data_IF_831511726050
#
_entry.id   IF_831511726050
#
_cell.length_a   1.000
_cell.length_b   1.000
_cell.length_c   1.000
_cell.angle_alpha   90.00
_cell.angle_beta   90.00
_cell.angle_gamma   90.00
#
_symmetry.space_group_name_H-M   'P 1'
#
loop_
_entity.id
_entity.type
_entity.pdbx_description
1 polymer ?
#
# COMPACT_ATOMS: atom_id res chain seq x y z
N UNK A 1 -1.65 6.89 -8.64
CA UNK A 1 -0.87 6.34 -7.72
C UNK A 1 -1.56 5.82 -7.11
N UNK A 2 -1.67 4.80 -5.86
CA UNK A 2 -2.14 4.62 -5.11
C UNK A 2 -1.05 4.47 -3.83
N UNK A 3 -1.68 4.76 -2.55
CA UNK A 3 -0.65 5.25 -1.06
C UNK A 3 -1.72 3.75 -0.47
N UNK A 4 -0.71 3.23 0.44
CA UNK A 4 -1.42 1.64 0.98
C UNK A 4 -0.48 1.67 2.32
N UNK A 5 -1.50 1.53 3.49
CA UNK A 5 -0.99 0.54 4.76
C UNK A 5 -1.78 -0.10 5.19
N UNK A 6 -1.47 -1.27 6.07
CA UNK A 6 -2.16 -2.41 6.76
C UNK A 6 -2.03 -2.83 8.04
N UNK A 7 -2.74 -2.89 8.85
CA UNK A 7 -2.72 -3.70 10.00
C UNK A 7 -3.37 -5.39 9.85
N UNK A 8 -2.93 -6.20 10.57
CA UNK A 8 -2.87 -7.54 10.84
C UNK A 8 -3.70 -8.19 12.28
N UNK A 9 -4.12 -9.09 12.12
CA UNK A 9 -4.30 -9.79 13.18
C UNK A 9 -3.63 -11.42 12.83
N UNK A 10 -3.05 -11.62 14.36
CA UNK A 10 -2.77 -13.57 14.08
C UNK A 10 -3.88 -13.87 14.11
N UNK A 11 -4.01 -15.11 13.34
CA UNK A 11 -5.07 -16.55 13.57
C UNK A 11 -4.04 -17.60 13.74
N UNK A 12 -3.78 -18.13 14.56
CA UNK A 12 -3.16 -19.50 15.09
C UNK A 12 -3.64 -20.72 14.22
N UNK A 13 -3.11 -21.52 13.40
CA UNK A 13 -3.44 -22.52 12.59
C UNK A 13 -2.53 -23.44 13.27
N UNK A 14 -3.36 -24.31 14.28
CA UNK A 14 -2.45 -25.64 14.54
C UNK A 14 -1.13 -24.95 14.93
N UNK A 15 0.25 -25.13 15.12
CA UNK A 15 1.37 -24.90 15.28
C UNK A 15 1.78 -23.51 14.14
N UNK A 16 1.12 -23.02 13.75
CA UNK A 16 1.44 -22.11 12.77
C UNK A 16 0.70 -20.72 13.24
N UNK A 17 1.70 -19.85 12.72
CA UNK A 17 1.04 -18.40 13.00
C UNK A 17 0.68 -17.58 11.84
N UNK A 18 -0.55 -17.15 11.41
CA UNK A 18 -0.98 -16.65 9.84
C UNK A 18 -0.87 -15.21 10.40
N UNK A 19 -0.49 -14.06 9.41
CA UNK A 19 -0.65 -13.03 9.67
C UNK A 19 -2.06 -12.59 8.46
N UNK A 20 -3.36 -12.06 8.76
CA UNK A 20 -4.19 -11.79 8.10
C UNK A 20 -4.76 -10.28 8.20
N UNK A 21 -4.86 -9.49 7.25
CA UNK A 21 -5.61 -7.75 6.79
C UNK A 21 -6.34 -8.33 8.28
N UNK A 22 -6.06 -7.24 9.22
CA UNK A 22 -7.60 -6.46 10.07
C UNK A 22 -7.83 -5.46 9.53
N UNK A 23 -7.40 -4.20 9.04
CA UNK A 23 -8.03 -3.50 8.26
C UNK A 23 -6.60 -2.42 7.51
N UNK A 24 -7.20 -1.30 6.97
CA UNK A 24 -5.81 -0.51 6.14
C UNK A 24 -6.47 0.36 5.96
N UNK A 25 -5.63 1.46 5.08
CA UNK A 25 -6.03 2.78 4.10
C UNK A 25 -5.41 2.38 2.96
N UNK A 26 -5.83 3.05 2.20
CA UNK A 26 -5.71 2.91 0.58
C UNK A 26 -6.44 4.28 0.34
N UNK A 27 -5.14 5.28 -0.06
CA UNK A 27 -5.32 6.36 -1.09
C UNK A 27 -5.23 6.56 -2.71
N UNK A 28 -5.87 6.81 -3.29
CA UNK A 28 -5.65 7.32 -4.33
C UNK A 28 -5.63 8.95 -4.99
N UNK A 29 -4.37 8.44 -5.74
CA UNK A 29 -4.03 10.10 -6.17
C UNK A 29 -3.62 10.26 -7.21
N UNK A 30 -4.26 11.01 -7.92
CA UNK A 30 -4.32 11.20 -9.75
C UNK A 30 -4.13 12.57 -9.78
N UNK A 31 -2.22 12.54 -10.48
CA UNK A 31 -1.84 13.87 -10.76
C UNK A 31 -2.46 14.26 -12.18
N UNK A 32 -2.63 16.12 -12.73
CA UNK A 32 -2.00 16.33 -14.16
C UNK A 32 -1.26 17.57 -14.07
N UNK A 33 -0.43 17.09 -15.08
CA UNK A 33 1.16 17.74 -15.21
C UNK A 33 0.68 19.11 -15.54
N UNK A 34 1.45 19.89 -14.76
CA UNK A 34 2.69 20.17 -14.11
C UNK A 34 2.08 20.21 -12.65
N UNK A 35 1.68 18.90 -11.82
CA UNK A 35 1.00 18.71 -10.46
C UNK A 35 -0.10 19.40 -10.00
N UNK A 36 -0.60 19.44 -10.67
CA UNK A 36 -2.23 19.77 -10.20
C UNK A 36 -3.05 18.26 -9.83
N UNK A 37 -3.10 18.19 -8.60
CA UNK A 37 -4.18 17.06 -7.64
C UNK A 37 -5.33 17.29 -8.59
N UNK A 38 -5.63 16.23 -9.36
CA UNK A 38 -6.63 16.05 -9.99
C UNK A 38 -7.94 15.65 -9.19
N UNK A 39 -7.45 14.24 -8.51
CA UNK A 39 -8.13 13.31 -7.47
C UNK A 39 -7.14 12.96 -6.05
N UNK A 40 -8.06 13.43 -5.06
CA UNK A 40 -7.26 12.40 -3.84
C UNK A 40 -8.37 12.05 -3.34
N UNK A 41 -8.28 10.48 -3.17
CA UNK A 41 -10.01 9.55 -2.75
C UNK A 41 -9.17 8.40 -1.30
N UNK A 42 -9.06 8.98 -0.07
CA UNK A 42 -9.23 8.11 1.10
C UNK A 42 -10.65 6.88 0.80
N UNK A 43 -9.56 5.36 0.96
CA UNK A 43 -10.26 3.88 1.38
C UNK A 43 -9.79 3.47 2.51
N UNK A 44 -10.91 3.66 3.77
CA UNK A 44 -11.02 2.45 4.33
C UNK A 44 -10.91 0.94 3.85
N UNK A 45 -10.32 0.22 4.40
CA UNK A 45 -10.03 -1.30 3.93
C UNK A 45 -10.19 -1.96 5.31
N UNK A 46 -11.75 -2.97 5.06
CA UNK A 46 -12.00 -3.83 5.69
C UNK A 46 -11.63 -5.42 5.40
N UNK A 47 -11.54 -5.55 4.31
CA UNK A 47 -11.28 -6.62 3.63
C UNK A 47 -10.76 -6.76 2.24
N UNK A 48 -10.14 -8.42 2.27
CA UNK A 48 -9.21 -8.51 1.24
C UNK A 48 -10.08 -7.97 -0.06
N UNK A 49 -11.03 -8.77 -0.24
CA UNK A 49 -12.31 -7.58 -1.42
C UNK A 49 -12.53 -6.67 -1.83
N UNK A 50 -12.09 -5.84 -0.98
CA UNK A 50 -12.44 -4.35 -0.62
C UNK A 50 -11.09 -3.72 -1.21
N UNK A 51 -10.09 -3.93 -0.50
CA UNK A 51 -8.76 -3.46 -1.27
C UNK A 51 -8.44 -4.08 -2.60
N UNK A 52 -8.66 -5.29 -3.21
CA UNK A 52 -8.61 -6.06 -4.42
C UNK A 52 -9.40 -5.08 -5.66
N UNK A 53 -10.98 -4.69 -5.13
CA UNK A 53 -11.80 -4.56 -6.30
C UNK A 53 -11.45 -3.28 -5.98
N UNK A 54 -10.86 -2.29 -5.19
CA UNK A 54 -10.67 -0.82 -5.34
C UNK A 54 -8.93 -0.91 -5.89
N UNK A 55 -8.18 -1.78 -6.29
CA UNK A 55 -6.93 -1.78 -6.81
C UNK A 55 -7.30 -2.15 -8.38
N UNK A 56 -7.98 -3.04 -8.83
CA UNK A 56 -8.56 -3.53 -10.09
C UNK A 56 -9.52 -2.16 -10.79
N UNK A 57 -10.35 -1.84 -9.62
CA UNK A 57 -11.12 -0.56 -10.11
C UNK A 57 -10.18 0.47 -10.68
N UNK A 58 -8.92 1.06 -10.29
CA UNK A 58 -7.93 2.06 -10.58
C UNK A 58 -7.57 1.95 -11.71
N UNK A 59 -7.18 0.37 -12.31
CA UNK A 59 -5.90 -0.05 -13.18
C UNK A 59 -6.88 0.40 -14.44
N UNK A 60 -6.59 1.64 -15.10
CA UNK A 60 -7.02 1.82 -16.36
C UNK A 60 -6.16 1.12 -17.27
N UNK A 61 -6.93 1.33 -18.84
CA UNK A 61 -6.22 0.80 -19.72
C UNK A 61 -5.61 2.01 -20.45
N UNK A 62 -4.52 1.23 -20.90
CA UNK A 62 -3.47 2.23 -21.60
C UNK A 62 -2.61 3.25 -20.66
N UNK A 63 -2.84 2.64 -19.28
CA UNK A 63 -2.24 3.56 -18.29
C UNK A 63 -1.29 2.65 -16.95
N UNK A 64 -0.19 3.06 -16.62
CA UNK A 64 0.35 2.38 -15.22
C UNK A 64 -0.31 2.96 -13.72
N UNK A 65 -0.79 1.67 -12.98
CA UNK A 65 -1.08 1.75 -11.68
C UNK A 65 0.10 1.83 -11.18
N UNK A 66 0.47 3.27 -10.51
CA UNK A 66 1.84 2.57 -9.31
C UNK A 66 0.77 1.84 -8.22
N UNK A 67 1.10 1.61 -7.30
CA UNK A 67 0.63 0.86 -5.86
C UNK A 67 2.76 0.99 -4.79
N UNK A 68 2.32 1.87 -4.05
CA UNK A 68 2.99 2.04 -2.74
C UNK A 68 2.56 2.02 -1.44
N UNK A 69 3.73 1.00 -0.58
CA UNK A 69 3.65 0.80 0.85
C UNK A 69 5.03 0.61 0.70
N UNK A 70 5.43 0.42 2.42
CA UNK A 70 6.59 1.17 3.14
C UNK A 70 6.49 -0.52 3.39
N UNK A 71 7.65 -1.58 2.93
CA UNK A 71 7.68 -2.61 2.95
C UNK A 71 6.77 -3.55 1.77
N UNK A 72 6.13 -3.10 0.60
CA UNK A 72 4.32 -3.42 0.03
C UNK A 72 4.76 -4.99 -0.30
N UNK A 73 5.81 -5.77 -0.49
CA UNK A 73 5.38 -7.28 -0.23
C UNK A 73 4.42 -7.83 0.61
N UNK A 74 4.71 -7.50 1.82
CA UNK A 74 3.94 -7.70 3.38
C UNK A 74 2.51 -7.05 2.87
N UNK A 75 2.58 -5.98 3.13
CA UNK A 75 0.85 -5.08 2.86
C UNK A 75 -0.08 -6.05 1.66
N UNK A 76 0.68 -6.47 0.66
CA UNK A 76 -0.06 -7.17 -0.46
C UNK A 76 -0.11 -8.69 -0.46
N UNK A 77 0.13 -8.96 0.14
CA UNK A 77 0.24 -10.91 0.71
C UNK A 77 -0.40 -10.57 1.55
N UNK A 78 -0.68 -9.85 2.88
CA UNK A 78 -1.62 -9.97 3.55
C UNK A 78 -3.47 -9.36 3.15
N UNK A 79 -3.47 -8.61 2.17
CA UNK A 79 -4.41 -7.88 1.84
C UNK A 79 -4.57 -9.13 0.50
N UNK A 80 -4.12 -9.88 0.20
CA UNK A 80 -4.63 -11.23 -0.65
C UNK A 80 -4.53 -10.87 -2.00
N UNK A 81 -3.28 -10.24 -2.35
CA UNK A 81 -3.70 -9.64 -3.72
C UNK A 81 -3.28 -10.62 -4.25
N UNK A 82 -2.16 -11.82 -4.57
CA UNK A 82 -1.48 -12.65 -5.48
C UNK A 82 -2.66 -13.86 -5.94
N UNK A 83 -3.61 -13.95 -4.74
CA UNK A 83 -4.42 -14.62 -5.33
C UNK A 83 -5.37 -14.62 -5.74
N UNK A 84 -6.17 -13.06 -5.60
CA UNK A 84 -7.10 -12.23 -6.20
C UNK A 84 -6.29 -12.41 -7.86
N UNK A 85 -5.53 -11.59 -7.91
CA UNK A 85 -5.41 -10.97 -8.93
C UNK A 85 -4.60 -12.68 -10.19
N UNK A 86 -4.40 -13.34 -9.67
CA UNK A 86 -4.25 -14.32 -10.58
C UNK A 86 -5.43 -15.16 -10.83
N UNK A 87 -6.23 -15.40 -9.89
CA UNK A 87 -7.31 -15.64 -10.14
C UNK A 87 -8.53 -15.01 -11.35
N UNK A 88 -8.17 -13.54 -11.21
CA UNK A 88 -8.63 -12.62 -12.24
C UNK A 88 -8.17 -12.71 -13.51
N UNK A 89 -7.40 -13.56 -13.82
CA UNK A 89 -6.43 -13.39 -15.40
C UNK A 89 -5.53 -12.18 -15.38
N UNK A 90 -4.44 -12.02 -14.29
CA UNK A 90 -3.78 -10.75 -14.37
C UNK A 90 -2.58 -11.76 -14.57
N UNK A 91 -1.66 -11.34 -15.44
CA UNK A 91 -0.15 -12.27 -15.20
C UNK A 91 1.00 -11.45 -14.87
N UNK A 92 2.01 -11.99 -14.51
CA UNK A 92 2.89 -11.76 -13.95
C UNK A 92 4.09 -10.93 -15.02
N UNK A 93 3.99 -9.86 -15.33
CA UNK A 93 5.24 -9.46 -16.07
C UNK A 93 6.69 -9.18 -15.55
N UNK A 94 7.14 -8.49 -14.33
CA UNK A 94 7.94 -8.11 -14.19
C UNK A 94 8.21 -8.05 -12.36
N UNK A 95 9.05 -9.14 -11.69
CA UNK A 95 10.19 -9.24 -10.69
C UNK A 95 11.40 -8.97 -10.27
N UNK A 96 11.29 -8.07 -8.94
CA UNK A 96 12.14 -8.20 -8.78
C UNK A 96 12.63 -7.70 -7.26
N UNK A 97 12.89 -8.96 -6.63
CA UNK A 97 13.02 -8.59 -4.73
C UNK A 97 14.49 -8.64 -4.52
N UNK A 98 15.27 -7.87 -3.57
CA UNK A 98 16.87 -7.98 -3.00
C UNK A 98 16.85 -6.87 -1.97
N UNK A 99 16.72 -7.63 -0.59
CA UNK A 99 16.97 -6.73 0.48
C UNK A 99 16.02 -5.76 0.60
N UNK A 100 16.31 -4.50 0.43
CA UNK A 100 14.98 -3.33 0.69
C UNK A 100 14.16 -3.10 -0.43
N UNK A 101 14.47 -3.39 -1.73
CA UNK A 101 14.17 -2.81 -3.18
C UNK A 101 13.48 -4.11 -3.26
N UNK A 102 11.75 -3.97 -3.40
CA UNK A 102 11.28 -4.68 -4.17
C UNK A 102 10.34 -4.07 -5.42
N UNK A 103 9.88 -4.86 -6.23
CA UNK A 103 9.36 -4.44 -7.34
C UNK A 103 8.48 -5.14 -8.20
N UNK A 104 7.03 -5.53 -8.20
CA UNK A 104 6.47 -6.28 -8.87
C UNK A 104 5.36 -5.78 -9.94
N UNK A 105 5.65 -6.27 -11.53
CA UNK A 105 4.38 -5.83 -12.19
C UNK A 105 4.14 -6.70 -12.62
N UNK A 106 2.36 -6.89 -12.94
CA UNK A 106 1.07 -7.73 -13.77
C UNK A 106 0.73 -6.83 -14.28
N UNK A 107 -0.05 -7.67 -15.53
CA UNK A 107 -0.51 -7.24 -16.59
C UNK A 107 -1.96 -7.82 -17.06
N UNK A 108 -2.67 -6.98 -17.29
CA UNK A 108 -4.28 -7.77 -17.77
C UNK A 108 -4.33 -7.07 -19.14
N UNK A 109 -4.48 -7.37 -20.73
CA UNK A 109 -4.39 -6.37 -21.69
C UNK A 109 -3.30 -5.90 -21.89
N UNK A 110 -4.06 -4.12 -21.92
CA UNK A 110 -3.40 -2.82 -21.80
C UNK A 110 -3.63 -2.53 -20.35
N UNK A 111 -3.92 -3.13 -19.52
CA UNK A 111 -4.17 -2.60 -18.26
C UNK A 111 -2.89 -2.99 -17.50
N UNK A 112 -1.95 -2.41 -16.70
CA UNK A 112 -0.56 -2.63 -15.88
C UNK A 112 -0.84 -1.83 -14.14
N UNK A 113 -0.37 -2.85 -13.72
CA UNK A 113 -0.28 -2.45 -12.00
C UNK A 113 1.16 -2.67 -11.78
N UNK A 114 2.14 -1.87 -11.28
CA UNK A 114 3.36 -1.88 -10.92
C UNK A 114 3.35 -1.46 -8.97
N UNK A 115 3.49 -2.68 -7.95
CA UNK A 115 3.54 -2.40 -6.92
C UNK A 115 5.49 -2.25 -6.43
N UNK A 116 5.77 -1.35 -5.55
CA UNK A 116 6.93 -0.48 -5.39
C UNK A 116 6.85 -0.80 -3.93
N UNK A 117 7.73 -0.71 -3.44
CA UNK A 117 8.32 -0.20 -1.95
C UNK A 117 8.52 1.04 -2.10
N UNK A 118 8.57 1.77 -1.18
CA UNK A 118 8.69 3.06 -0.49
C UNK A 118 10.03 2.76 -0.47
N UNK A 119 10.34 1.84 0.23
CA UNK A 119 12.11 1.87 0.49
C UNK A 119 13.47 1.42 -0.56
N UNK A 120 12.45 1.13 -1.94
CA UNK A 120 13.17 1.34 -2.89
C UNK A 120 13.67 3.15 -3.55
N UNK A 121 13.22 4.12 -2.80
CA UNK A 121 13.87 5.54 -2.20
C UNK A 121 13.89 5.47 -1.31
N UNK A 122 13.29 5.50 -0.15
CA UNK A 122 13.75 6.20 1.18
C UNK A 122 14.34 4.46 2.27
N UNK A 123 15.49 4.50 2.37
CA UNK A 123 16.33 3.04 2.68
C UNK A 123 15.88 3.34 4.50
N UNK A 124 15.54 4.02 4.88
CA UNK A 124 14.70 4.32 6.49
C UNK A 124 13.75 3.98 7.19
N UNK A 125 13.56 4.08 8.19
CA UNK A 125 12.49 3.64 8.70
C UNK A 125 11.03 4.48 8.27
N UNK A 126 9.72 3.90 8.17
CA UNK A 126 8.73 5.07 7.57
C UNK A 126 8.65 6.16 8.85
N UNK A 127 8.80 6.39 10.17
CA UNK A 127 9.22 7.44 10.86
C UNK A 127 10.16 8.38 10.62
N UNK A 128 11.41 7.94 10.28
CA UNK A 128 12.47 8.80 9.59
C UNK A 128 11.72 9.99 8.62
N UNK A 129 11.13 9.05 6.99
CA UNK A 129 10.28 9.34 6.28
C UNK A 129 9.76 10.58 6.69
N UNK A 130 8.46 10.43 7.71
CA UNK A 130 7.79 11.71 8.20
C UNK A 130 8.69 12.92 9.11
N UNK A 131 9.33 12.40 9.63
CA UNK A 131 10.44 13.51 10.10
C UNK A 131 11.23 14.49 9.33
N UNK A 132 11.18 13.65 8.19
CA UNK A 132 11.66 14.22 6.76
C UNK A 132 10.91 15.27 6.19
N UNK A 133 9.65 15.17 6.40
CA UNK A 133 8.51 15.64 5.38
C UNK A 133 7.76 16.97 6.61
N UNK A 134 8.16 17.01 7.78
CA UNK A 134 7.35 17.25 8.77
C UNK A 134 6.00 16.34 9.05
N UNK A 135 6.08 15.32 9.03
CA UNK A 135 4.69 14.56 9.25
C UNK A 135 4.83 13.23 10.31
N UNK A 136 5.06 13.85 11.29
CA UNK A 136 6.13 12.88 12.93
C UNK A 136 4.35 11.83 12.73
N UNK A 137 5.21 10.33 13.01
CA UNK A 137 4.66 9.62 12.82
C UNK A 137 3.83 8.87 14.52
N UNK A 138 2.98 8.71 14.33
CA UNK A 138 1.94 8.85 15.57
C UNK A 138 2.80 6.98 16.89
N UNK A 139 2.83 7.76 17.94
CA UNK A 139 3.12 6.52 18.82
C UNK A 139 2.10 5.74 19.22
N UNK A 140 1.94 4.31 19.18
CA UNK A 140 1.04 3.72 19.43
C UNK A 140 0.48 2.26 20.26
N UNK A 141 0.90 2.13 21.36
CA UNK A 141 0.67 0.94 21.85
C UNK A 141 -0.62 -0.11 22.15
N UNK A 142 -0.68 -0.60 20.74
CA UNK A 142 -1.80 -1.53 20.25
C UNK A 142 -2.25 -2.53 21.41
N UNK A 143 -1.78 -3.05 22.31
CA UNK A 143 -2.56 -3.56 23.66
C UNK A 143 -3.56 -2.55 24.26
N UNK A 144 -3.43 -1.64 24.17
CA UNK A 144 -3.99 -0.43 25.07
C UNK A 144 -5.13 0.29 24.12
N UNK A 145 -4.86 0.87 23.27
CA UNK A 145 -5.22 1.55 22.07
C UNK A 145 -6.43 0.85 21.64
N UNK A 146 -7.69 1.55 21.76
CA UNK A 146 -9.06 1.30 20.82
C UNK A 146 -8.56 0.81 19.38
N UNK A 147 -10.07 0.28 18.98
CA UNK A 147 -10.19 0.51 17.22
C UNK A 147 -9.63 1.72 16.49
N UNK A 148 -9.97 2.42 17.19
CA UNK A 148 -10.25 4.00 16.20
C UNK A 148 -9.38 4.53 16.28
N UNK A 149 -8.17 4.37 17.41
CA UNK A 149 -6.84 5.00 17.95
C UNK A 149 -6.00 4.46 16.55
N UNK A 150 -6.20 2.83 16.57
CA UNK A 150 -5.44 1.96 15.67
C UNK A 150 -5.43 2.61 14.00
N UNK A 151 -7.01 2.52 13.78
CA UNK A 151 -7.87 2.98 12.53
C UNK A 151 -6.84 4.30 12.10
N UNK A 152 -6.86 5.74 12.91
CA UNK A 152 -6.05 7.26 12.85
C UNK A 152 -4.35 6.72 12.89
N UNK A 153 -4.01 6.24 13.63
CA UNK A 153 -2.33 5.55 13.36
C UNK A 153 -2.21 5.03 12.20
N UNK A 154 -3.17 3.88 11.31
CA UNK A 154 -2.78 3.21 10.14
C UNK A 154 -2.95 4.32 8.99
N UNK A 155 -3.99 5.66 9.26
CA UNK A 155 -4.20 6.35 8.53
C UNK A 155 -2.91 7.52 8.45
N UNK A 156 -2.16 8.05 9.16
CA UNK A 156 -1.21 8.44 9.91
C UNK A 156 -0.07 7.86 8.81
N UNK A 157 0.42 6.62 8.98
CA UNK A 157 1.43 5.96 8.37
C UNK A 157 1.05 6.00 6.90
N UNK A 158 -0.21 5.46 6.27
CA UNK A 158 -0.61 5.62 4.94
C UNK A 158 -0.08 7.46 4.17
N UNK A 159 -0.54 8.31 5.26
CA UNK A 159 -0.31 9.57 5.10
C UNK A 159 1.27 9.82 5.02
N UNK A 160 2.03 9.57 5.82
CA UNK A 160 3.58 9.39 5.61
C UNK A 160 3.96 9.33 4.16
N UNK A 161 3.72 7.82 3.82
CA UNK A 161 3.71 6.86 2.54
C UNK A 161 3.52 8.15 1.25
N UNK A 162 2.21 8.41 1.32
CA UNK A 162 1.88 9.05 0.12
C UNK A 162 2.69 10.40 -0.11
N UNK A 163 2.69 11.54 1.35
CA UNK A 163 3.46 12.87 1.32
C UNK A 163 5.23 12.45 1.26
N UNK A 164 5.53 11.42 1.29
CA UNK A 164 6.59 11.17 0.96
C UNK A 164 7.02 11.05 -0.11
N UNK A 165 6.82 9.97 -1.15
CA UNK A 165 6.39 9.95 -2.29
C UNK A 165 6.02 11.41 -3.19
N UNK A 166 5.14 12.06 -2.53
CA UNK A 166 4.84 12.89 -3.53
C UNK A 166 6.15 14.31 -3.04
N UNK A 167 7.22 14.03 -1.84
CA UNK A 167 8.15 14.98 -1.95
C UNK A 167 9.11 14.30 -2.75
N UNK A 168 9.48 12.94 -2.54
CA UNK A 168 10.50 12.49 -3.75
C UNK A 168 10.23 12.60 -5.08
N UNK A 169 8.90 12.82 -5.77
CA UNK A 169 8.53 12.77 -7.28
C UNK A 169 8.36 14.65 -7.24
N UNK A 170 8.53 15.54 -6.49
CA UNK A 170 8.34 17.11 -6.86
C UNK A 170 9.87 17.80 -7.22
#
# INVERSE_FOLDING_TARGET
>A
MLFYDSETKYIRVGLEQHHKLDFGWLNFTRLVYPNKILTNKNHFIDSTDRFNSIVEKYAYEKSTLYLFAHNVFFDIQVSGFFPYFTKAGWTLDFYYDKGLVYILSIRKGSRKIVCLSTTNYFSEKLAVVGKMIGLEKTEIDFEKSSHDEKVDYCFNDMMIIKQGMEYYFR
#
